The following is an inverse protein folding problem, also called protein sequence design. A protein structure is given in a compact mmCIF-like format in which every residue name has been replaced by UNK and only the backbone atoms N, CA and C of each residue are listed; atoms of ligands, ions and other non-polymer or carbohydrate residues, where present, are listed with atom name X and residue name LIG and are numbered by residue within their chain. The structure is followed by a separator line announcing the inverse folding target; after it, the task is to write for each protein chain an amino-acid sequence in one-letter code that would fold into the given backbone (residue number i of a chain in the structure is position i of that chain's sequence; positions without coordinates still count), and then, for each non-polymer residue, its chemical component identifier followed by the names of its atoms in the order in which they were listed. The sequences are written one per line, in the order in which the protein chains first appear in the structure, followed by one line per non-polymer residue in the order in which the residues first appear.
data_IF_457306381231
#
_entry.id   IF_457306381231
#
_cell.length_a   1.000
_cell.length_b   1.000
_cell.length_c   1.000
_cell.angle_alpha   90.00
_cell.angle_beta   90.00
_cell.angle_gamma   90.00
#
_symmetry.space_group_name_H-M   'P 1'
#
loop_
_entity.id
_entity.type
_entity.pdbx_description
1 polymer ?
#
# COMPACT_ATOMS: atom_id res chain seq x y z
N UNK A 1 -1.74 -14.24 13.13
CA UNK A 1 0.11 -13.90 12.89
C UNK A 1 0.03 -12.90 11.66
N UNK A 2 0.71 -12.26 11.39
CA UNK A 2 0.91 -10.79 10.81
C UNK A 2 1.07 -11.11 9.38
N UNK A 3 1.20 -12.53 8.89
CA UNK A 3 1.49 -12.76 7.08
C UNK A 3 0.71 -12.94 6.71
N UNK A 4 -0.60 -13.23 7.25
CA UNK A 4 -1.86 -13.11 5.99
C UNK A 4 -2.24 -11.55 5.97
N UNK A 5 -1.91 -10.43 6.49
CA UNK A 5 -1.90 -9.26 6.26
C UNK A 5 -0.94 -8.96 5.14
N UNK A 6 0.08 -9.42 4.80
CA UNK A 6 1.25 -9.05 3.88
C UNK A 6 0.54 -9.60 2.58
N UNK A 7 1.22 -8.29 1.58
CA UNK A 7 0.77 -8.70 0.42
C UNK A 7 -0.46 -8.85 -0.32
N UNK A 8 -1.56 -8.92 0.47
CA UNK A 8 -2.85 -9.28 -0.13
C UNK A 8 -2.66 -10.75 -0.42
N UNK A 9 -1.85 -11.82 -0.17
CA UNK A 9 -1.37 -12.95 -0.86
C UNK A 9 -2.64 -13.98 -0.34
N UNK A 10 -2.90 -13.60 1.02
CA UNK A 10 -4.66 -14.41 1.32
C UNK A 10 -5.39 -14.04 0.31
N UNK A 11 -5.95 -12.91 -0.02
CA UNK A 11 -6.75 -12.94 -1.48
C UNK A 11 -6.54 -13.26 -2.38
N UNK A 12 -5.38 -13.34 -3.03
CA UNK A 12 -4.94 -13.83 -4.76
C UNK A 12 -5.39 -15.33 -3.83
N UNK A 13 -4.93 -15.85 -2.62
CA UNK A 13 -4.54 -17.05 -2.71
C UNK A 13 -6.36 -17.96 -2.62
N UNK A 14 -7.15 -16.92 -2.18
CA UNK A 14 -8.60 -17.32 -2.09
C UNK A 14 -9.42 -17.16 -3.38
N UNK A 15 -9.14 -15.63 -4.24
CA UNK A 15 -9.29 -15.82 -5.90
C UNK A 15 -8.94 -16.86 -6.39
N UNK A 16 -7.59 -17.39 -6.79
CA UNK A 16 -7.60 -18.43 -7.27
C UNK A 16 -8.52 -20.26 -6.60
N UNK A 17 -8.30 -20.21 -5.81
CA UNK A 17 -9.42 -21.03 -5.12
C UNK A 17 -10.59 -21.46 -5.08
N UNK A 18 -11.69 -20.17 -5.65
CA UNK A 18 -12.21 -19.64 -6.24
C UNK A 18 -12.77 -19.87 -7.84
N UNK A 19 -11.45 -19.27 -8.30
CA UNK A 19 -11.49 -19.40 -9.77
C UNK A 19 -11.35 -21.34 -10.14
N UNK A 20 -10.54 -21.96 -9.64
CA UNK A 20 -10.48 -23.38 -9.68
C UNK A 20 -11.53 -24.26 -9.04
N UNK A 21 -12.87 -23.31 -8.57
CA UNK A 21 -13.59 -24.29 -7.93
C UNK A 21 -13.29 -24.91 -6.73
N UNK A 22 -12.34 -24.58 -6.13
CA UNK A 22 -11.71 -25.32 -5.02
C UNK A 22 -11.29 -26.67 -5.47
N UNK A 23 -10.89 -27.10 -6.46
CA UNK A 23 -10.10 -28.19 -7.05
C UNK A 23 -8.74 -27.25 -6.74
N UNK A 24 -7.55 -28.54 -6.76
CA UNK A 24 -6.61 -28.49 -6.79
C UNK A 24 -5.50 -27.87 -5.14
N UNK A 25 -6.87 -27.99 -4.32
CA UNK A 25 -6.28 -26.92 -3.45
C UNK A 25 -5.20 -26.74 -2.47
N UNK A 26 -4.05 -27.62 -2.36
CA UNK A 26 -3.08 -28.04 -1.96
C UNK A 26 -1.88 -27.50 -2.97
N UNK A 27 -1.82 -27.31 -4.36
CA UNK A 27 -1.38 -27.24 -5.50
C UNK A 27 -0.98 -25.26 -5.16
N UNK A 28 -2.60 -25.18 -5.53
CA UNK A 28 -2.36 -23.22 -5.33
C UNK A 28 -2.18 -23.09 -3.97
N UNK A 29 -2.32 -23.32 -2.92
CA UNK A 29 -2.05 -23.09 -1.67
C UNK A 29 -0.33 -23.08 -1.38
N UNK A 30 0.41 -23.98 -2.19
CA UNK A 30 1.90 -24.35 -1.82
C UNK A 30 2.75 -23.35 -3.01
N UNK A 31 1.53 -22.93 -3.93
CA UNK A 31 2.70 -21.85 -4.88
C UNK A 31 2.05 -20.46 -4.47
N UNK A 32 1.09 -20.10 -3.86
CA UNK A 32 0.40 -18.44 -3.80
C UNK A 32 0.24 -17.97 -2.04
N UNK A 33 0.45 -18.72 -1.25
CA UNK A 33 0.36 -19.10 0.54
C UNK A 33 1.78 -19.06 1.03
N UNK A 34 1.93 -18.39 1.52
CA UNK A 34 2.97 -19.06 3.22
C UNK A 34 2.55 -20.32 3.75
N UNK A 35 3.14 -21.05 4.04
CA UNK A 35 2.77 -22.44 4.86
C UNK A 35 1.93 -22.57 5.69
N UNK A 36 2.08 -21.23 6.46
CA UNK A 36 1.57 -21.25 7.85
C UNK A 36 0.43 -20.97 7.81
N UNK A 37 0.25 -19.79 6.69
CA UNK A 37 -1.43 -19.50 5.94
C UNK A 37 -2.43 -20.26 6.21
N UNK A 38 -2.09 -21.59 5.30
CA UNK A 38 -2.88 -22.96 5.61
C UNK A 38 -3.74 -22.76 6.53
N UNK A 39 -3.24 -22.60 8.33
CA UNK A 39 -3.96 -22.87 8.91
C UNK A 39 -5.29 -21.51 9.76
N UNK A 40 -5.06 -20.74 8.59
CA UNK A 40 -6.13 -19.33 9.34
C UNK A 40 -7.03 -19.55 8.26
N UNK A 41 -6.65 -20.20 6.93
CA UNK A 41 -7.70 -20.05 5.52
C UNK A 41 -9.15 -20.73 6.09
N UNK A 42 -9.23 -22.00 6.95
CA UNK A 42 -10.75 -22.39 6.82
C UNK A 42 -11.47 -21.42 8.00
N UNK A 43 -11.01 -20.97 8.87
CA UNK A 43 -11.54 -19.90 10.12
C UNK A 43 -12.05 -18.79 8.98
N UNK A 44 -10.75 -17.84 7.83
CA UNK A 44 -11.26 -16.97 7.19
C UNK A 44 -12.69 -17.11 6.12
N UNK A 45 -12.72 -18.36 5.33
CA UNK A 45 -13.34 -18.02 4.88
C UNK A 45 -15.20 -18.53 5.08
N UNK A 46 -14.82 -18.78 6.31
CA UNK A 46 -16.09 -19.29 7.43
C UNK A 46 -16.54 -17.37 7.39
N UNK A 47 -15.83 -16.60 7.71
CA UNK A 47 -15.82 -15.28 8.06
C UNK A 47 -16.11 -14.37 6.95
N UNK A 48 -15.41 -14.44 6.10
CA UNK A 48 -15.87 -13.80 4.61
C UNK A 48 -16.94 -13.53 3.71
N UNK A 49 -17.50 -12.73 3.66
CA UNK A 49 -18.59 -12.38 2.37
C UNK A 49 -17.81 -12.96 1.11
N UNK A 50 -17.79 -14.29 0.62
CA UNK A 50 -16.79 -14.87 -0.02
C UNK A 50 -17.55 -14.24 -1.61
N UNK A 51 -19.15 -14.58 -1.56
CA UNK A 51 -20.15 -14.14 -2.85
C UNK A 51 -20.21 -13.16 -3.71
N UNK A 52 -19.19 -11.86 -2.70
CA UNK A 52 -19.85 -10.53 -3.63
C UNK A 52 -18.09 -9.99 -3.73
N UNK A 53 -16.74 -10.46 -3.76
CA UNK A 53 -15.62 -10.07 -3.80
C UNK A 53 -15.53 -9.91 -5.27
N UNK A 54 -15.37 -8.83 -5.76
CA UNK A 54 -14.41 -8.39 -7.06
C UNK A 54 -13.46 -8.87 -6.87
N UNK A 55 -12.58 -9.37 -7.27
CA UNK A 55 -11.63 -10.42 -7.95
C UNK A 55 -10.82 -9.41 -8.31
N UNK A 56 -11.05 -8.46 -9.33
CA UNK A 56 -10.16 -7.29 -9.97
C UNK A 56 -8.99 -6.60 -9.26
N UNK A 57 -9.60 -6.46 -7.92
CA UNK A 57 -8.69 -5.66 -7.13
C UNK A 57 -8.54 -5.91 -5.72
N UNK A 58 -7.11 -6.44 -5.46
CA UNK A 58 -6.92 -6.97 -3.92
C UNK A 58 -7.47 -6.17 -3.06
N UNK A 59 -8.43 -6.00 -2.08
CA UNK A 59 -8.71 -5.14 -0.87
C UNK A 59 -7.37 -4.34 0.15
N UNK A 60 -7.08 -3.43 0.38
CA UNK A 60 -5.55 -3.35 1.45
C UNK A 60 -6.12 -4.14 2.82
N UNK A 61 -5.17 -4.80 3.37
CA UNK A 61 -5.16 -5.32 5.08
C UNK A 61 -5.26 -4.08 5.82
N UNK A 62 -5.58 -3.94 7.09
CA UNK A 62 -5.78 -2.86 8.10
C UNK A 62 -4.00 -2.54 8.00
N UNK A 63 -2.91 -3.71 8.45
CA UNK A 63 -1.35 -3.24 8.30
C UNK A 63 -1.32 -2.85 6.90
N UNK A 64 -1.81 -3.37 5.69
CA UNK A 64 -1.36 -2.29 4.77
C UNK A 64 -1.40 -0.66 4.68
N UNK A 65 -3.14 -0.46 5.09
CA UNK A 65 -3.56 0.57 5.19
C UNK A 65 -2.71 1.22 6.46
N UNK A 66 -2.12 1.20 7.62
CA UNK A 66 -1.56 1.49 8.62
C UNK A 66 -0.31 1.82 7.91
N UNK A 67 0.53 0.55 7.42
CA UNK A 67 2.14 1.08 6.28
C UNK A 67 1.81 2.37 5.30
N UNK A 68 0.89 2.27 4.66
CA UNK A 68 0.45 3.58 3.88
C UNK A 68 0.29 4.69 4.49
N UNK A 69 -0.71 4.99 5.78
CA UNK A 69 -0.56 5.98 7.00
C UNK A 69 0.65 6.40 7.33
N UNK A 70 1.88 5.72 7.65
CA UNK A 70 2.81 5.87 8.14
C UNK A 70 3.43 6.42 7.12
N UNK A 71 3.43 6.10 5.77
CA UNK A 71 4.55 6.70 4.84
C UNK A 71 3.53 8.35 4.19
N UNK A 72 2.50 8.23 4.30
CA UNK A 72 1.75 9.26 4.23
C UNK A 72 2.23 10.72 5.43
N UNK A 73 2.67 10.41 6.50
CA UNK A 73 3.00 11.63 7.39
C UNK A 73 4.44 11.60 7.02
N UNK A 74 4.92 11.63 5.81
CA UNK A 74 6.39 12.13 5.37
C UNK A 74 6.41 12.92 4.58
N UNK A 75 6.71 14.25 4.90
CA UNK A 75 6.85 15.88 4.33
C UNK A 75 6.72 15.44 2.69
N UNK A 76 7.95 14.51 1.88
CA UNK A 76 7.58 14.66 0.69
C UNK A 76 6.59 14.11 0.06
N UNK A 77 5.37 13.19 0.81
CA UNK A 77 5.05 12.68 -0.11
C UNK A 77 3.69 14.21 -0.64
N UNK A 78 3.81 14.77 0.01
CA UNK A 78 2.75 16.26 0.01
C UNK A 78 3.15 16.61 -1.77
N UNK A 79 4.90 16.37 -2.22
CA UNK A 79 5.09 16.60 -3.89
C UNK A 79 4.48 15.77 -4.87
N UNK A 80 3.74 14.60 -4.08
CA UNK A 80 2.72 13.99 -4.76
C UNK A 80 1.65 14.56 -4.76
N UNK A 81 0.57 14.47 -6.19
CA UNK A 81 -0.76 14.91 -6.07
C UNK A 81 -1.30 13.56 -5.82
N UNK A 82 -1.89 13.26 -4.77
CA UNK A 82 -2.92 12.34 -4.44
C UNK A 82 -3.33 12.17 -3.15
N UNK A 83 -4.12 11.88 -3.24
CA UNK A 83 -5.62 12.17 -2.13
C UNK A 83 -5.15 10.83 -1.11
N UNK A 84 -4.84 11.28 0.04
CA UNK A 84 -4.88 9.93 1.19
C UNK A 84 -6.26 9.83 2.17
N UNK A 85 -7.21 10.63 1.16
CA UNK A 85 -8.59 10.28 2.35
C UNK A 85 -9.04 9.39 2.49
N UNK A 86 -8.58 7.80 2.17
CA UNK A 86 -9.21 6.50 2.34
C UNK A 86 -8.40 6.06 3.61
N UNK A 87 -7.54 7.04 4.47
CA UNK A 87 -6.92 6.58 5.08
C UNK A 87 -7.29 7.59 6.60
N UNK A 88 -8.23 7.96 6.25
CA UNK A 88 -8.35 9.19 7.82
C UNK A 88 -8.77 8.43 9.06
N UNK A 89 -9.68 7.47 8.89
CA UNK A 89 -9.96 6.73 10.20
C UNK A 89 -8.87 5.63 10.40
N UNK A 90 -7.38 5.40 9.84
CA UNK A 90 -6.54 4.62 10.22
C UNK A 90 -5.58 5.40 10.66
N UNK A 91 -4.95 4.69 11.89
CA UNK A 91 -3.84 5.49 12.81
C UNK A 91 -2.17 4.35 12.16
N UNK A 92 -1.60 4.81 12.30
CA UNK A 92 0.22 4.99 11.54
C UNK A 92 0.25 3.73 11.92
N UNK A 93 1.43 2.57 11.48
CA UNK A 93 1.65 2.00 11.78
C UNK A 93 2.77 2.16 12.68
N UNK A 94 3.64 3.29 12.32
CA UNK A 94 4.52 3.54 12.95
C UNK A 94 4.90 5.54 12.62
N UNK A 95 5.19 6.54 13.44
CA UNK A 95 5.49 7.82 13.60
C UNK A 95 6.80 7.98 12.81
N UNK A 96 7.23 9.25 12.47
CA UNK A 96 8.28 9.75 12.46
C UNK A 96 9.35 9.59 13.66
N UNK A 97 8.22 9.74 14.53
CA UNK A 97 9.10 9.91 15.79
C UNK A 97 10.25 8.33 16.69
N UNK A 98 9.46 7.09 15.89
CA UNK A 98 9.73 6.41 16.34
C UNK A 98 11.02 6.01 15.59
N UNK A 99 11.54 6.75 14.45
CA UNK A 99 12.53 6.61 13.70
C UNK A 99 13.53 7.86 14.15
N UNK A 100 14.88 6.65 14.17
CA UNK A 100 15.90 7.27 14.64
C UNK A 100 17.10 7.66 13.23
N UNK A 101 16.84 9.05 12.35
CA UNK A 101 18.47 9.03 11.72
C UNK A 101 19.05 9.52 12.08
N UNK A 102 20.65 8.81 12.16
CA UNK A 102 21.95 9.53 13.01
C UNK A 102 22.52 9.97 12.11
N UNK A 103 22.00 10.26 10.13
CA UNK A 103 23.27 11.50 9.22
C UNK A 103 21.52 11.84 8.53
N UNK A 104 21.21 12.47 9.08
CA UNK A 104 20.41 13.81 8.08
C UNK A 104 20.85 14.81 8.26
N UNK A 105 20.65 15.32 7.26
CA UNK A 105 21.43 16.71 6.55
C UNK A 105 20.44 17.58 7.52
N UNK A 106 20.41 18.92 8.01
CA UNK A 106 19.82 20.01 8.46
C UNK A 106 19.32 21.20 7.59
N UNK A 107 19.66 20.83 6.17
CA UNK A 107 19.17 21.92 4.98
C UNK A 107 18.59 21.32 4.61
N UNK A 108 17.93 20.71 4.77
CA UNK A 108 16.63 19.48 3.62
C UNK A 108 15.69 20.77 2.90
N UNK A 109 15.34 20.50 2.12
CA UNK A 109 13.90 21.18 1.01
C UNK A 109 13.19 20.99 1.90
N UNK A 110 12.46 22.59 1.95
CA UNK A 110 10.94 22.77 2.49
C UNK A 110 10.23 22.32 1.56
N UNK A 111 9.68 21.02 1.50
CA UNK A 111 8.77 20.10 1.40
C UNK A 111 7.29 20.49 2.01
N UNK A 112 7.31 21.77 2.41
CA UNK A 112 5.60 22.12 3.24
C UNK A 112 5.50 23.70 2.52
N UNK A 113 6.85 24.58 1.79
CA UNK A 113 6.99 25.62 1.07
C UNK A 113 6.13 25.03 -0.50
N UNK A 114 4.83 25.95 0.00
CA UNK A 114 4.28 26.01 -1.69
C UNK A 114 4.82 26.15 -2.90
N UNK A 115 5.87 27.11 -2.65
CA UNK A 115 6.43 27.52 -3.97
C UNK A 115 7.28 26.24 -4.54
N UNK A 116 8.09 25.55 -3.67
CA UNK A 116 8.24 24.12 -3.98
C UNK A 116 7.43 23.37 -4.44
N UNK A 117 6.40 23.13 -3.76
CA UNK A 117 5.54 22.26 -4.42
C UNK A 117 5.03 22.42 -5.54
N UNK A 118 4.72 23.65 -6.12
CA UNK A 118 4.26 23.81 -7.11
C UNK A 118 5.28 23.70 -8.18
N UNK A 119 6.38 23.91 -8.52
CA UNK A 119 7.42 24.01 -8.77
C UNK A 119 7.72 22.56 -8.89
N UNK A 120 7.67 21.75 -7.83
CA UNK A 120 7.86 19.96 -8.26
C UNK A 120 6.75 19.50 -9.24
N UNK A 121 5.83 19.99 -9.15
CA UNK A 121 4.43 19.44 -9.92
C UNK A 121 4.61 19.54 -11.63
N UNK A 122 5.48 21.10 -11.91
CA UNK A 122 5.60 21.51 -12.81
C UNK A 122 6.92 20.59 -13.84
N UNK A 123 7.60 20.27 -13.11
CA UNK A 123 8.68 19.40 -13.46
C UNK A 123 8.25 17.74 -13.48
N UNK A 124 7.30 17.47 -12.94
CA UNK A 124 6.84 16.19 -12.74
C UNK A 124 5.84 16.14 -13.94
N UNK A 125 4.82 17.29 -14.08
CA UNK A 125 4.36 17.36 -15.47
C UNK A 125 4.99 17.41 -16.95
N UNK A 126 6.19 18.29 -16.99
CA UNK A 126 6.70 18.05 -18.13
C UNK A 126 7.87 16.88 -18.22
N UNK A 127 7.74 15.87 -17.25
CA UNK A 127 8.56 14.72 -17.17
C UNK A 127 7.85 13.62 -17.86
N UNK A 128 5.98 13.72 -17.35
CA UNK A 128 5.04 13.19 -17.83
C UNK A 128 4.94 12.86 -19.31
N UNK A 129 4.77 14.50 -19.57
CA UNK A 129 4.41 15.14 -21.62
C UNK A 129 5.71 14.90 -22.32
N UNK A 130 6.77 14.86 -21.71
CA UNK A 130 8.38 14.63 -22.46
C UNK A 130 8.42 16.35 -23.06
N UNK A 131 7.86 17.45 -22.23
CA UNK A 131 7.98 18.96 -22.73
C UNK A 131 9.83 19.32 -21.89
N UNK A 132 9.99 20.35 -22.79
CA UNK A 132 10.95 21.49 -22.44
C UNK A 132 10.41 22.32 -20.88
N UNK A 133 11.30 22.67 -20.41
CA UNK A 133 11.20 23.75 -19.10
C UNK A 133 12.08 24.68 -19.50
N UNK A 134 11.51 25.94 -19.48
CA UNK A 134 12.31 27.53 -19.21
C UNK A 134 12.61 27.57 -17.87
N UNK A 135 13.57 28.11 -17.34
CA UNK A 135 13.58 28.39 -15.57
C UNK A 135 13.81 29.71 -15.94
N UNK A 136 13.30 30.97 -15.97
CA UNK A 136 13.26 32.51 -15.94
C UNK A 136 13.89 33.08 -14.73
#
# INVERSE_FOLDING_TARGET
MIFHEIYSLYYKTVTCLIQSSFTHVNEIINENAFKESFMMLEEALERWPIKNIDVSTYPLTLLQKRWLKAISLDPRMQLFSYSWSFLDDIEPLFTPDDIYIYDQYSDGDSYTDLQYQKNFHIIMQAIKEKSGLAVT
#
